data_IF_619693097051
#
_entry.id   IF_619693097051
#
_cell.length_a   1.000
_cell.length_b   1.000
_cell.length_c   1.000
_cell.angle_alpha   90.00
_cell.angle_beta   90.00
_cell.angle_gamma   90.00
#
_symmetry.space_group_name_H-M   'P 1'
#
loop_
_entity.id
_entity.type
_entity.pdbx_description
1 polymer ?
#
# COMPACT_ATOMS: atom_id res chain seq x y z
N UNK A 1 23.18 -52.74 -22.75
CA UNK A 1 23.86 -51.51 -23.61
C UNK A 1 23.16 -50.82 -24.20
N UNK A 2 22.18 -51.70 -25.52
CA UNK A 2 21.21 -51.21 -25.91
C UNK A 2 20.45 -50.82 -25.24
N UNK A 3 19.41 -51.05 -24.53
CA UNK A 3 18.56 -50.64 -24.09
C UNK A 3 18.49 -49.25 -22.93
N UNK A 4 19.64 -49.02 -22.50
CA UNK A 4 20.37 -48.00 -21.55
C UNK A 4 20.06 -46.68 -22.43
N UNK A 5 20.82 -46.60 -23.54
CA UNK A 5 20.59 -45.75 -24.33
C UNK A 5 19.71 -45.19 -24.87
N UNK A 6 18.73 -45.87 -25.40
CA UNK A 6 17.07 -45.88 -25.72
C UNK A 6 16.06 -45.53 -24.41
N UNK A 7 16.92 -45.60 -23.02
CA UNK A 7 16.11 -45.24 -21.95
C UNK A 7 16.77 -43.18 -21.98
N UNK A 8 17.82 -43.15 -22.09
CA UNK A 8 18.63 -41.39 -22.31
C UNK A 8 17.87 -41.00 -23.55
N UNK A 9 17.89 -41.46 -24.43
CA UNK A 9 17.13 -40.64 -25.79
C UNK A 9 16.13 -40.34 -25.37
N UNK A 10 14.83 -41.15 -24.92
CA UNK A 10 13.60 -40.82 -24.69
C UNK A 10 13.36 -39.60 -23.40
N UNK A 11 14.30 -39.92 -22.72
CA UNK A 11 14.75 -39.09 -21.57
C UNK A 11 15.34 -37.45 -21.54
N UNK A 12 16.11 -37.62 -22.54
CA UNK A 12 16.59 -36.36 -23.64
C UNK A 12 15.20 -35.73 -24.14
N UNK A 13 14.98 -36.59 -25.01
CA UNK A 13 13.07 -36.10 -25.79
C UNK A 13 12.34 -34.92 -24.68
N UNK A 14 12.48 -35.58 -23.85
CA UNK A 14 11.00 -35.30 -23.00
C UNK A 14 11.90 -33.31 -22.41
N UNK A 15 12.79 -33.24 -22.22
CA UNK A 15 13.01 -31.80 -22.26
C UNK A 15 12.81 -30.65 -22.55
N UNK A 16 13.10 -31.13 -24.21
CA UNK A 16 12.98 -30.44 -24.99
C UNK A 16 11.00 -29.98 -25.21
N UNK A 17 10.40 -30.64 -24.65
CA UNK A 17 8.82 -30.23 -24.29
C UNK A 17 8.00 -29.19 -23.91
N UNK A 18 9.23 -28.28 -22.33
CA UNK A 18 9.16 -26.86 -21.69
C UNK A 18 9.27 -25.80 -22.82
N UNK A 19 9.54 -26.15 -23.70
CA UNK A 19 9.92 -24.69 -24.53
C UNK A 19 8.47 -24.01 -24.92
N UNK A 20 7.01 -24.15 -24.77
CA UNK A 20 6.27 -23.51 -24.43
C UNK A 20 6.42 -22.05 -23.90
N UNK A 21 6.67 -20.89 -24.78
CA UNK A 21 6.16 -19.82 -24.29
C UNK A 21 4.99 -19.77 -23.22
N UNK A 22 5.08 -19.29 -21.89
CA UNK A 22 4.14 -19.42 -21.23
C UNK A 22 3.49 -17.39 -21.79
N UNK A 23 1.99 -17.88 -22.42
CA UNK A 23 1.29 -16.44 -22.19
C UNK A 23 1.45 -15.98 -20.81
N UNK A 24 1.56 -14.65 -20.64
CA UNK A 24 1.85 -14.17 -19.26
C UNK A 24 0.29 -13.07 -19.48
N UNK A 25 -0.42 -12.82 -18.77
CA UNK A 25 -1.14 -11.75 -18.66
C UNK A 25 -0.87 -10.22 -18.92
N UNK A 26 0.95 -10.25 -18.84
CA UNK A 26 1.55 -8.72 -19.17
C UNK A 26 2.21 -9.65 -20.10
N UNK A 27 2.12 -9.75 -21.31
CA UNK A 27 3.14 -9.42 -22.42
C UNK A 27 4.12 -8.71 -22.35
N UNK A 28 5.52 -8.92 -22.52
CA UNK A 28 6.60 -7.80 -22.40
C UNK A 28 5.78 -7.15 -20.96
N UNK A 29 6.31 -7.38 -19.56
CA UNK A 29 5.69 -5.97 -18.63
C UNK A 29 6.65 -5.02 -18.45
N UNK A 30 6.23 -3.84 -19.51
CA UNK A 30 6.81 -2.75 -19.42
C UNK A 30 6.71 -1.99 -17.78
N UNK A 31 7.93 -3.07 -16.98
CA UNK A 31 8.03 -2.30 -15.88
C UNK A 31 8.87 -0.82 -16.45
N UNK A 32 8.51 0.23 -15.76
CA UNK A 32 9.17 1.59 -15.97
C UNK A 32 10.05 2.05 -14.86
N UNK A 33 9.34 1.20 -13.63
CA UNK A 33 10.45 2.21 -12.79
C UNK A 33 9.79 1.31 -11.19
N UNK A 34 10.31 2.10 -10.37
CA UNK A 34 9.85 1.89 -8.41
C UNK A 34 9.98 3.38 -7.47
N UNK A 35 9.29 3.10 -6.69
CA UNK A 35 9.32 4.23 -5.88
C UNK A 35 9.08 3.62 -4.55
N UNK A 36 9.84 3.95 -3.24
CA UNK A 36 8.98 4.44 -2.28
C UNK A 36 9.15 5.66 -1.26
N UNK A 37 8.85 5.28 -0.49
CA UNK A 37 8.74 6.42 0.29
C UNK A 37 7.95 6.50 1.83
N UNK A 38 7.82 8.01 2.68
CA UNK A 38 7.18 8.18 3.91
C UNK A 38 5.86 8.78 3.40
N UNK A 39 4.77 7.89 4.20
CA UNK A 39 3.59 8.68 3.99
C UNK A 39 3.01 9.20 5.20
N UNK A 40 2.58 10.42 5.10
CA UNK A 40 1.74 10.97 6.45
C UNK A 40 0.24 11.28 5.99
N UNK A 41 -0.77 10.89 7.06
CA UNK A 41 -2.28 10.82 6.87
C UNK A 41 -2.51 11.68 8.29
N UNK A 42 -3.37 12.27 7.92
CA UNK A 42 -4.14 12.96 8.52
C UNK A 42 -6.37 12.29 8.59
N UNK A 43 -6.39 11.82 9.23
CA UNK A 43 -7.61 11.48 9.40
C UNK A 43 -8.88 11.69 10.10
N UNK A 44 -9.92 12.48 9.75
CA UNK A 44 -11.25 13.14 10.62
C UNK A 44 -12.39 12.60 11.17
N UNK A 45 -11.96 11.40 11.71
CA UNK A 45 -12.88 10.49 12.18
C UNK A 45 -13.20 10.89 13.64
N UNK A 46 -14.63 10.75 14.01
CA UNK A 46 -14.80 10.61 15.32
C UNK A 46 -14.74 12.03 16.06
N UNK A 47 -14.85 13.41 15.43
CA UNK A 47 -14.45 14.81 16.03
C UNK A 47 -13.03 14.92 16.86
N UNK A 48 -11.88 13.72 16.16
CA UNK A 48 -10.70 13.75 16.37
C UNK A 48 -9.71 13.90 15.50
N UNK A 49 -8.82 14.54 15.32
CA UNK A 49 -7.89 14.28 14.29
C UNK A 49 -6.93 13.21 14.85
N UNK A 50 -6.83 12.14 14.04
CA UNK A 50 -5.69 11.20 14.09
C UNK A 50 -5.08 11.38 12.70
N UNK A 51 -3.55 11.39 13.58
CA UNK A 51 -2.27 11.18 12.25
C UNK A 51 -1.19 9.84 12.23
N UNK A 52 -1.34 9.35 11.14
CA UNK A 52 -0.75 7.98 11.29
C UNK A 52 0.53 8.62 10.21
N UNK A 53 1.54 7.96 10.45
CA UNK A 53 2.56 8.00 9.61
C UNK A 53 3.31 6.87 9.65
N UNK A 54 4.16 6.35 7.87
CA UNK A 54 4.23 5.00 7.65
C UNK A 54 4.89 5.24 6.19
N UNK A 55 5.16 4.27 5.38
CA UNK A 55 6.24 4.55 4.79
C UNK A 55 5.07 3.10 3.51
N UNK A 56 5.46 3.18 2.61
CA UNK A 56 5.46 2.15 1.48
C UNK A 56 6.38 2.44 0.18
N UNK A 57 5.64 0.92 -0.97
CA UNK A 57 6.89 1.09 -2.15
C UNK A 57 6.49 0.63 -3.27
N UNK A 58 5.95 0.41 -4.09
CA UNK A 58 5.82 -0.30 -5.27
C UNK A 58 6.97 -0.39 -6.43
N UNK A 59 6.60 -1.20 -7.55
CA UNK A 59 6.75 -1.35 -8.59
C UNK A 59 6.02 -0.44 -9.16
N UNK A 60 6.44 0.01 -10.72
CA UNK A 60 5.73 0.94 -11.68
C UNK A 60 5.41 0.30 -13.05
N UNK A 61 4.55 -0.29 -13.55
CA UNK A 61 4.11 -0.81 -14.76
C UNK A 61 2.58 -0.32 -15.44
N UNK A 62 3.45 0.40 -16.68
CA UNK A 62 3.23 1.44 -17.00
C UNK A 62 2.55 2.84 -16.36
N UNK A 63 1.34 3.40 -16.81
CA UNK A 63 0.93 4.11 -15.98
C UNK A 63 0.28 3.95 -14.77
N UNK A 64 0.12 2.28 -14.04
CA UNK A 64 0.08 1.98 -13.07
C UNK A 64 0.53 1.15 -12.01
N UNK A 65 0.93 0.99 -10.81
CA UNK A 65 1.66 0.61 -9.93
C UNK A 65 0.65 -0.54 -8.95
N UNK A 66 2.08 -0.91 -8.22
CA UNK A 66 1.77 -2.24 -7.65
C UNK A 66 2.59 -2.63 -6.31
N UNK A 67 2.54 -2.54 -5.45
CA UNK A 67 3.43 -2.49 -3.99
C UNK A 67 3.08 -3.03 -2.94
N UNK A 68 3.64 -2.43 -1.68
CA UNK A 68 2.72 -2.77 0.06
C UNK A 68 3.39 -1.05 0.79
N UNK A 69 2.48 -1.13 1.88
CA UNK A 69 2.79 -0.10 2.60
C UNK A 69 2.71 -0.07 3.98
N UNK A 70 2.98 0.18 5.07
CA UNK A 70 2.86 -0.01 6.29
C UNK A 70 2.40 1.26 7.12
N UNK A 71 1.42 1.18 8.41
CA UNK A 71 1.48 2.55 8.56
C UNK A 71 0.58 2.40 10.15
N UNK A 72 1.26 3.67 11.15
CA UNK A 72 0.81 3.33 12.29
C UNK A 72 0.18 4.77 12.78
N UNK A 73 -0.66 4.94 13.75
CA UNK A 73 -0.76 6.05 14.20
C UNK A 73 -0.21 6.71 14.68
N UNK A 74 0.28 8.21 15.57
CA UNK A 74 1.05 7.96 16.19
C UNK A 74 0.57 9.62 17.12
N UNK A 75 -0.77 9.88 16.56
CA UNK A 75 -0.92 10.33 18.37
C UNK A 75 -2.21 9.76 18.43
N UNK A 76 -1.91 9.12 19.49
CA UNK A 76 -3.08 8.01 19.85
C UNK A 76 -4.06 9.01 20.53
N UNK A 77 -5.45 8.63 20.69
CA UNK A 77 -6.61 9.31 21.16
C UNK A 77 -6.73 8.97 22.92
N UNK A 78 -6.60 9.39 23.60
CA UNK A 78 -6.76 8.97 25.34
C UNK A 78 -8.69 8.55 25.29
N UNK A 79 -9.11 7.78 25.79
CA UNK A 79 -11.02 7.45 25.78
C UNK A 79 -11.15 7.25 27.39
N UNK A 80 -11.93 8.18 28.02
CA UNK A 80 -12.09 8.09 29.35
C UNK A 80 -11.21 8.80 30.18
N UNK A 81 -11.82 9.72 31.01
CA UNK A 81 -10.91 10.40 32.39
C UNK A 81 -10.70 9.62 33.80
N UNK A 82 -11.78 8.94 33.61
CA UNK A 82 -11.58 8.28 34.78
C UNK A 82 -10.60 6.84 34.60
N UNK A 83 -10.93 5.92 34.09
CA UNK A 83 -9.83 5.04 33.42
C UNK A 83 -9.32 4.97 32.01
N UNK A 84 -7.96 6.15 31.98
CA UNK A 84 -7.88 6.47 30.84
C UNK A 84 -7.18 4.99 29.76
N UNK A 85 -7.52 4.96 28.83
CA UNK A 85 -6.77 3.75 27.95
C UNK A 85 -6.68 5.20 26.39
N UNK A 86 -5.51 4.33 25.95
CA UNK A 86 -4.84 4.47 24.93
C UNK A 86 -5.33 3.61 23.54
N UNK A 87 -5.60 4.22 22.36
CA UNK A 87 -5.76 3.31 21.54
C UNK A 87 -4.88 3.61 20.65
N UNK A 88 -4.68 2.70 19.35
CA UNK A 88 -3.57 2.67 18.42
C UNK A 88 -4.08 2.06 17.29
N UNK A 89 -4.23 2.25 16.04
CA UNK A 89 -3.84 1.14 14.63
C UNK A 89 -2.67 1.37 14.41
N UNK A 90 -2.50 0.17 13.89
CA UNK A 90 -1.57 -0.51 13.13
C UNK A 90 -1.91 -1.38 11.68
N UNK A 91 -1.55 -0.53 10.69
CA UNK A 91 -1.84 -1.50 9.45
C UNK A 91 -0.71 -1.49 8.23
N UNK A 92 -0.84 -2.80 7.63
CA UNK A 92 -0.17 -3.19 6.09
C UNK A 92 -0.76 -3.87 5.45
N UNK A 93 -0.47 -3.80 4.14
CA UNK A 93 -0.87 -4.81 3.18
C UNK A 93 -0.20 -3.68 1.74
N UNK A 94 -0.99 -3.92 0.23
CA UNK A 94 -1.17 -4.04 -0.85
C UNK A 94 -1.36 -2.57 -0.72
N UNK A 95 -0.86 -1.87 -1.88
CA UNK A 95 -0.93 -0.86 -2.56
C UNK A 95 -0.89 -0.73 -4.01
N UNK A 96 -1.96 -0.25 -4.49
CA UNK A 96 -1.96 -0.06 -6.05
C UNK A 96 -2.69 1.20 -6.53
N UNK A 97 -2.28 1.79 -7.44
CA UNK A 97 -2.90 2.63 -8.06
C UNK A 97 -2.11 3.26 -9.45
N UNK A 98 -2.60 4.41 -9.76
CA UNK A 98 -2.21 5.05 -10.43
C UNK A 98 -1.67 6.59 -10.82
N UNK A 99 -1.41 7.12 -12.16
CA UNK A 99 -1.17 8.57 -12.27
C UNK A 99 -1.19 8.74 -13.46
N UNK A 100 -2.31 9.80 -14.08
CA UNK A 100 -2.79 9.52 -15.51
C UNK A 100 -2.66 11.87 -15.52
N UNK A 101 -2.29 12.26 -16.46
CA UNK A 101 -0.99 11.56 -17.63
C UNK A 101 0.43 11.73 -16.82
N UNK A 102 0.62 10.76 -16.57
CA UNK A 102 2.15 10.80 -15.57
C UNK A 102 3.41 11.70 -15.88
N UNK A 103 3.38 12.25 -17.12
CA UNK A 103 4.44 12.85 -17.76
C UNK A 103 4.20 14.50 -17.51
N UNK A 104 2.86 15.38 -17.09
CA UNK A 104 2.79 16.46 -16.87
C UNK A 104 3.60 17.20 -15.29
N UNK A 105 3.89 18.19 -14.97
CA UNK A 105 3.97 19.06 -14.03
C UNK A 105 3.10 18.47 -12.85
N UNK A 106 1.80 19.37 -13.12
CA UNK A 106 1.04 18.59 -12.08
C UNK A 106 -0.13 17.51 -13.20
N UNK A 107 0.07 16.15 -12.20
CA UNK A 107 -1.54 15.00 -12.99
C UNK A 107 -2.17 14.67 -11.51
N UNK A 108 -3.01 13.81 -12.09
CA UNK A 108 -4.14 12.85 -11.13
C UNK A 108 -3.32 11.82 -10.73
N UNK A 109 -3.65 11.63 -9.30
CA UNK A 109 -3.00 10.65 -8.92
C UNK A 109 -4.01 9.74 -8.09
N UNK A 110 -4.37 8.54 -8.10
CA UNK A 110 -5.53 7.70 -7.51
C UNK A 110 -4.90 6.35 -6.79
N UNK A 111 -4.99 5.92 -5.46
CA UNK A 111 -5.10 4.30 -5.18
C UNK A 111 -5.65 4.32 -4.40
N UNK A 112 -5.35 2.42 -3.83
CA UNK A 112 -6.41 2.31 -2.80
C UNK A 112 -5.06 1.49 -2.01
N UNK A 113 -5.46 1.82 -0.84
CA UNK A 113 -4.80 0.55 0.23
C UNK A 113 -5.71 -0.40 0.52
N UNK A 114 -5.48 -1.16 0.67
CA UNK A 114 -5.97 -2.69 1.31
C UNK A 114 -5.11 -3.78 2.19
N UNK A 115 -5.36 -3.74 3.39
CA UNK A 115 -4.62 -4.48 4.12
C UNK A 115 -5.14 -4.83 5.28
N UNK A 116 -4.31 -5.28 6.62
CA UNK A 116 -4.93 -5.76 7.65
C UNK A 116 -4.06 -5.50 9.09
N UNK A 117 -4.47 -5.28 10.24
CA UNK A 117 -3.46 -4.48 11.04
C UNK A 117 -4.47 -5.28 12.16
N UNK A 118 -4.07 -4.26 13.34
CA UNK A 118 -4.35 -4.39 14.89
C UNK A 118 -5.15 -3.25 15.38
N UNK A 119 -5.46 -2.89 16.22
CA UNK A 119 -6.17 -2.01 17.15
C UNK A 119 -5.60 -2.42 18.27
N UNK A 120 -4.51 -1.56 18.99
CA UNK A 120 -3.81 -2.21 20.30
C UNK A 120 -4.76 -0.98 21.35
N UNK A 121 -5.18 -1.63 22.14
CA UNK A 121 -5.71 -0.82 23.57
C UNK A 121 -4.50 -1.15 24.15
N UNK A 122 -3.90 0.07 25.38
CA UNK A 122 -3.41 -0.03 26.55
C UNK A 122 -3.83 0.77 27.76
N UNK A 123 -4.55 0.22 28.74
CA UNK A 123 -4.87 0.71 29.82
C UNK A 123 -3.02 1.41 30.40
N UNK A 124 -3.77 2.63 31.80
CA UNK A 124 -2.89 3.42 32.03
C UNK A 124 -1.97 2.27 33.31
N UNK A 125 -3.00 2.11 34.20
CA UNK A 125 -3.04 1.37 35.43
C UNK A 125 -2.32 -0.32 35.45
N UNK A 126 -2.73 -0.79 34.58
CA UNK A 126 -2.85 -1.98 34.91
C UNK A 126 -2.02 -3.27 33.90
N UNK A 127 -1.16 -2.42 33.07
CA UNK A 127 -0.39 -2.71 31.74
C UNK A 127 -1.17 -4.52 30.82
N UNK A 128 -2.11 -3.97 31.24
CA UNK A 128 -3.00 -4.65 30.15
C UNK A 128 -2.88 -4.08 28.38
N UNK A 129 -2.85 -5.26 27.75
CA UNK A 129 -3.09 -4.84 26.28
C UNK A 129 -3.37 -5.87 25.57
N UNK A 130 -4.82 -4.85 25.09
CA UNK A 130 -5.61 -6.17 24.37
C UNK A 130 -5.27 -5.50 22.62
N UNK A 131 -5.13 -6.22 21.83
CA UNK A 131 -5.08 -6.72 20.02
C UNK A 131 -5.99 -6.43 19.68
N UNK A 132 -6.82 -6.10 18.73
CA UNK A 132 -7.82 -7.18 18.10
C UNK A 132 -7.74 -6.65 16.34
N UNK A 133 -7.73 -7.87 15.62
CA UNK A 133 -7.35 -7.75 14.24
C UNK A 133 -8.37 -6.97 13.41
N UNK A 134 -8.21 -6.24 12.59
CA UNK A 134 -9.27 -5.27 11.53
C UNK A 134 -8.25 -5.68 10.00
N UNK A 135 -9.58 -5.51 9.60
CA UNK A 135 -9.43 -5.10 8.01
C UNK A 135 -9.11 -3.47 7.49
N UNK A 136 -8.71 -2.98 6.80
CA UNK A 136 -8.27 -2.07 6.04
C UNK A 136 -8.47 -2.03 4.73
N UNK A 137 -9.77 -0.90 4.63
CA UNK A 137 -9.57 -0.55 2.91
C UNK A 137 -9.80 0.72 2.91
N UNK A 138 -9.02 1.43 2.10
CA UNK A 138 -8.33 3.29 1.98
C UNK A 138 -8.22 3.28 0.26
N UNK A 139 -9.33 3.58 -0.13
CA UNK A 139 -9.21 4.46 -1.66
C UNK A 139 -8.86 5.65 -1.14
N UNK A 140 -8.17 6.76 -1.85
CA UNK A 140 -6.97 7.91 -2.21
C UNK A 140 -7.77 8.13 -4.06
N UNK A 141 -8.10 9.71 -3.64
CA UNK A 141 -7.36 10.19 -4.75
C UNK A 141 -7.06 11.81 -4.38
N UNK A 142 -6.08 12.45 -5.75
CA UNK A 142 -5.81 13.59 -5.91
C UNK A 142 -4.82 13.96 -6.36
N UNK A 143 -4.22 14.92 -6.55
CA UNK A 143 -3.11 15.39 -7.45
C UNK A 143 -1.20 15.06 -6.88
N UNK A 144 -0.39 14.70 -8.05
CA UNK A 144 0.78 14.16 -7.86
C UNK A 144 2.16 15.34 -8.51
N UNK A 145 2.98 15.84 -7.92
CA UNK A 145 3.56 17.11 -8.76
C UNK A 145 5.27 16.37 -8.52
N UNK A 146 5.19 16.36 -10.30
CA UNK A 146 7.02 16.00 -10.29
C UNK A 146 7.74 17.29 -10.36
N UNK A 147 8.51 17.09 -8.87
CA UNK A 147 9.70 17.82 -8.00
C UNK A 147 10.87 17.95 -8.98
N UNK A 148 11.34 16.71 -8.87
CA UNK A 148 12.54 15.82 -9.82
C UNK A 148 12.13 15.03 -10.57
N UNK A 149 13.01 14.34 -11.67
CA UNK A 149 13.04 12.99 -12.26
C UNK A 149 12.95 12.35 -11.42
N UNK A 150 13.60 11.81 -9.76
CA UNK A 150 13.65 11.31 -8.99
C UNK A 150 12.20 11.15 -7.86
N UNK A 151 12.00 12.08 -7.80
CA UNK A 151 11.03 13.19 -6.26
C UNK A 151 10.03 13.49 -6.92
N UNK A 152 8.67 12.52 -5.86
CA UNK A 152 7.74 13.55 -6.47
C UNK A 152 6.70 13.46 -5.01
N UNK A 153 5.58 14.24 -5.17
CA UNK A 153 4.68 14.53 -3.83
C UNK A 153 3.52 14.00 -4.68
N UNK A 154 2.79 13.16 -3.71
CA UNK A 154 0.88 13.94 -3.63
C UNK A 154 0.26 13.70 -2.25
N UNK A 155 -0.53 14.69 -2.80
CA UNK A 155 -1.71 15.14 -2.30
C UNK A 155 -2.98 14.50 -2.59
N UNK A 156 -3.70 13.87 -1.27
CA UNK A 156 -4.49 13.26 -1.56
C UNK A 156 -6.14 13.51 -0.77
N UNK A 157 -7.20 13.31 -1.36
CA UNK A 157 -8.58 13.02 -0.32
C UNK A 157 -8.26 11.34 -0.38
N UNK A 158 -8.84 10.59 0.81
CA UNK A 158 -8.74 9.81 1.03
C UNK A 158 -10.32 9.35 1.98
N UNK A 159 -10.76 8.20 1.99
CA UNK A 159 -11.50 7.38 3.15
C UNK A 159 -11.00 6.30 3.73
N UNK A 160 -11.12 6.06 5.05
CA UNK A 160 -10.64 4.68 5.74
C UNK A 160 -12.14 4.32 6.10
N UNK A 161 -12.00 2.59 5.89
CA UNK A 161 -12.92 1.88 5.91
C UNK A 161 -12.48 1.09 6.64
N UNK A 162 -12.44 0.75 8.32
CA UNK A 162 -12.05 -0.36 8.79
C UNK A 162 -13.13 -1.12 9.45
N UNK A 163 -13.07 -2.38 9.40
CA UNK A 163 -13.84 -3.29 9.98
C UNK A 163 -13.12 -4.56 10.95
N UNK A 164 -13.85 -5.24 11.78
CA UNK A 164 -13.09 -6.15 12.62
C UNK A 164 -13.35 -5.62 14.06
N UNK A 165 -13.47 -4.42 14.29
CA UNK A 165 -13.43 -3.88 15.62
C UNK A 165 -14.54 -4.64 16.31
N UNK A 166 -14.07 -5.31 17.18
CA UNK A 166 -15.05 -6.02 18.21
C UNK A 166 -15.29 -4.58 19.87
N UNK A 167 -16.14 -4.21 19.69
CA UNK A 167 -16.59 -3.33 20.63
C UNK A 167 -16.66 -3.80 22.31
N UNK A 168 -17.30 -5.11 22.52
CA UNK A 168 -17.31 -6.05 23.99
C UNK A 168 -16.05 -5.87 24.25
N UNK A 169 -14.67 -5.86 23.41
CA UNK A 169 -13.35 -6.23 23.79
C UNK A 169 -12.51 -4.98 24.13
N UNK A 170 -13.08 -4.23 22.75
CA UNK A 170 -11.72 -3.10 22.61
C UNK A 170 -12.69 -1.48 23.48
N UNK A 171 -13.93 -1.86 23.41
CA UNK A 171 -14.15 -0.44 24.29
C UNK A 171 -14.58 0.92 23.40
N UNK A 172 -13.96 0.35 22.27
CA UNK A 172 -14.58 1.52 21.07
C UNK A 172 -15.73 0.79 20.28
N UNK A 173 -16.21 1.70 19.77
CA UNK A 173 -16.85 1.83 18.44
C UNK A 173 -16.58 1.56 17.38
N UNK A 174 -17.05 0.43 16.58
CA UNK A 174 -17.03 -0.19 15.31
C UNK A 174 -16.31 0.68 14.45
N UNK A 175 -16.99 1.58 14.22
CA UNK A 175 -16.45 2.58 12.92
C UNK A 175 -15.54 4.07 14.20
N UNK A 176 -14.66 3.59 14.77
CA UNK A 176 -14.07 4.54 15.23
C UNK A 176 -12.89 5.07 14.39
N UNK A 177 -12.59 4.37 13.39
CA UNK A 177 -11.28 5.04 12.96
C UNK A 177 -12.11 5.15 11.12
N UNK A 178 -13.09 4.93 10.76
CA UNK A 178 -13.93 4.77 9.44
C UNK A 178 -14.27 6.83 9.43
N UNK A 179 -13.50 7.07 8.28
CA UNK A 179 -13.32 8.65 8.01
C UNK A 179 -12.91 8.76 6.94
N UNK A 180 -13.21 10.03 6.22
CA UNK A 180 -12.50 11.05 5.36
C UNK A 180 -11.48 11.82 5.83
N UNK A 181 -9.82 11.52 5.09
CA UNK A 181 -8.81 12.20 5.26
C UNK A 181 -7.96 12.74 4.09
N UNK A 182 -6.93 12.94 4.46
CA UNK A 182 -6.40 13.45 3.57
C UNK A 182 -4.94 13.03 3.92
N UNK A 183 -4.17 12.52 2.65
CA UNK A 183 -2.73 12.06 2.69
C UNK A 183 -1.61 12.62 1.83
N UNK A 184 -0.60 12.74 2.31
CA UNK A 184 0.57 13.24 1.92
C UNK A 184 1.83 12.35 1.67
N UNK A 185 1.79 12.00 0.29
CA UNK A 185 2.93 10.99 0.16
C UNK A 185 4.10 11.49 -0.50
N UNK A 186 5.47 11.35 0.58
CA UNK A 186 6.47 11.44 -0.62
C UNK A 186 7.46 10.52 -1.36
N UNK A 187 7.42 10.43 -2.45
CA UNK A 187 7.58 9.38 -3.43
C UNK A 187 9.58 9.83 -3.93
N UNK A 188 10.34 8.42 -3.64
CA UNK A 188 11.32 9.11 -4.24
C UNK A 188 12.05 7.23 -5.35
N UNK A 189 12.42 7.41 -6.40
CA UNK A 189 12.33 6.49 -7.26
C UNK A 189 12.87 6.87 -8.48
N UNK A 190 12.88 5.55 -9.56
CA UNK A 190 12.27 5.95 -11.18
C UNK A 190 10.99 5.69 -11.30
N UNK A 191 10.83 6.52 -11.98
CA UNK A 191 8.93 6.57 -12.78
C UNK A 191 8.73 6.92 -14.66
N UNK A 192 9.98 6.07 -14.53
CA UNK A 192 9.91 5.85 -16.27
C UNK A 192 10.52 7.14 -17.15
N UNK A 193 11.04 6.76 -17.74
CA UNK A 193 11.85 7.60 -18.93
C UNK A 193 10.73 7.28 -20.13
N UNK A 194 9.47 7.95 -20.66
CA UNK A 194 9.69 8.34 -21.98
C UNK A 194 11.22 8.98 -22.35
N UNK A 195 12.21 8.33 -23.05
CA UNK A 195 12.70 9.00 -23.58
C UNK A 195 12.18 9.26 -24.87
N UNK A 196 11.45 10.37 -25.32
CA UNK A 196 11.25 10.37 -27.07
C UNK A 196 12.60 10.60 -27.33
N UNK A 197 13.21 10.03 -28.25
CA UNK A 197 14.60 10.54 -28.90
C UNK A 197 13.94 11.69 -29.50
N UNK A 198 14.77 12.47 -29.60
CA UNK A 198 14.88 13.81 -30.40
C UNK A 198 15.74 12.91 -31.63
N UNK A 199 14.91 12.52 -32.44
CA UNK A 199 15.63 12.79 -33.75
C UNK A 199 15.81 13.75 -34.05
N UNK A 200 17.00 14.15 -34.01
CA UNK A 200 18.09 15.37 -34.79
C UNK A 200 17.61 14.76 -36.26
#
# INVERSE_FOLDING_TARGET
MKNLILFFALFLSSLTLFGQQQETLFGKSNVVGAFGGPIVEYNFANDNTQVSVGGGGAVIIGDFFLGGYGMGTTNPSWIDNVDPFKVELGHGGFWIGGTFPSHKLVHFFSSAKIGWGAVNIRFYDDNVRIDDNVFVLEPEAGVELNIFRWFRIAATANYRWVDGINPAITGVDRNYYNGFGANLTFRFGGFGNHWQKWDD
#
